data_IF_224848458537
#
_entry.id   IF_224848458537
#
_cell.length_a   1.000
_cell.length_b   1.000
_cell.length_c   1.000
_cell.angle_alpha   90.00
_cell.angle_beta   90.00
_cell.angle_gamma   90.00
#
_symmetry.space_group_name_H-M   'P 1'
#
loop_
_entity.id
_entity.type
_entity.pdbx_description
1 polymer ?
#
# COMPACT_ATOMS: atom_id res chain seq x y z
N UNK A 1 12.13 -31.79 -16.12
CA UNK A 1 11.06 -32.74 -16.44
C UNK A 1 9.71 -32.50 -14.97
N UNK A 2 9.55 -31.18 -14.98
CA UNK A 2 8.08 -31.17 -13.89
C UNK A 2 7.31 -31.00 -14.01
N UNK A 3 5.92 -31.16 -13.89
CA UNK A 3 4.54 -31.62 -14.38
C UNK A 3 3.91 -30.05 -12.92
N UNK A 4 4.63 -29.99 -12.49
CA UNK A 4 3.69 -28.48 -11.54
C UNK A 4 5.33 -28.11 -11.13
N UNK A 5 4.74 -26.56 -11.05
CA UNK A 5 6.52 -25.58 -10.73
C UNK A 5 5.50 -25.07 -9.78
N UNK A 6 5.98 -24.90 -8.36
CA UNK A 6 5.68 -23.96 -7.07
C UNK A 6 6.56 -22.95 -7.34
N UNK A 7 6.53 -21.44 -7.23
CA UNK A 7 7.09 -20.46 -6.87
C UNK A 7 6.46 -19.28 -5.88
N UNK A 8 7.51 -18.27 -6.34
CA UNK A 8 6.49 -17.21 -5.45
C UNK A 8 7.43 -15.65 -6.38
N UNK A 9 8.31 -15.90 -6.05
CA UNK A 9 9.10 -14.23 -6.92
C UNK A 9 9.62 -14.63 -8.42
N UNK A 10 9.78 -15.66 -8.48
CA UNK A 10 10.33 -15.97 -9.81
C UNK A 10 9.90 -15.81 -10.89
N UNK A 11 10.07 -14.86 -11.96
CA UNK A 11 9.64 -14.63 -13.28
C UNK A 11 9.00 -15.79 -14.46
N UNK A 12 8.13 -16.21 -14.66
CA UNK A 12 7.56 -17.08 -15.37
C UNK A 12 7.44 -16.50 -16.73
N UNK A 13 7.91 -17.35 -17.74
CA UNK A 13 7.36 -16.54 -19.28
C UNK A 13 8.51 -17.46 -19.89
N UNK A 14 8.40 -17.49 -21.53
CA UNK A 14 9.10 -18.22 -22.61
C UNK A 14 10.58 -18.36 -22.04
N UNK A 15 11.53 -17.01 -21.91
CA UNK A 15 13.02 -17.37 -21.34
C UNK A 15 13.16 -18.31 -20.26
N UNK A 16 12.35 -18.35 -19.64
CA UNK A 16 12.11 -19.13 -18.04
C UNK A 16 12.11 -20.37 -18.22
N UNK A 17 10.79 -20.82 -18.47
CA UNK A 17 10.20 -21.88 -18.84
C UNK A 17 10.50 -22.78 -20.28
N UNK A 18 10.73 -22.01 -21.15
CA UNK A 18 10.31 -22.39 -22.60
C UNK A 18 10.88 -23.91 -22.68
N UNK A 19 11.99 -24.50 -22.25
CA UNK A 19 12.31 -25.36 -22.24
C UNK A 19 11.53 -27.00 -21.57
N UNK A 20 10.41 -26.84 -20.42
CA UNK A 20 9.66 -27.23 -19.74
C UNK A 20 8.60 -27.60 -20.52
N UNK A 21 8.79 -28.80 -21.56
CA UNK A 21 7.64 -29.58 -22.12
C UNK A 21 6.30 -30.51 -21.12
N UNK A 22 6.83 -30.90 -20.04
CA UNK A 22 5.82 -31.84 -19.56
C UNK A 22 4.91 -30.55 -18.49
N UNK A 23 5.34 -29.50 -18.48
CA UNK A 23 4.73 -28.51 -17.73
C UNK A 23 3.08 -28.11 -17.84
N UNK A 24 2.40 -28.77 -16.59
CA UNK A 24 1.03 -28.63 -17.24
C UNK A 24 -0.01 -27.48 -16.21
N UNK A 25 0.90 -27.04 -14.57
CA UNK A 25 0.38 -25.88 -13.50
C UNK A 25 1.89 -25.19 -13.14
N UNK A 26 1.25 -24.26 -12.65
CA UNK A 26 2.24 -23.11 -12.27
C UNK A 26 1.25 -22.39 -10.61
N UNK A 27 1.92 -22.87 -9.74
CA UNK A 27 1.16 -22.54 -8.23
C UNK A 27 2.26 -21.10 -8.06
N UNK A 28 1.65 -19.97 -7.80
CA UNK A 28 2.23 -18.96 -6.87
C UNK A 28 2.19 -18.60 -6.10
N UNK A 29 2.59 -18.81 -4.51
CA UNK A 29 2.37 -19.01 -3.56
C UNK A 29 2.49 -17.29 -2.84
N UNK A 30 1.81 -16.55 -3.52
CA UNK A 30 1.32 -15.35 -3.25
C UNK A 30 0.01 -14.43 -3.55
N UNK A 31 -0.28 -13.84 -3.54
CA UNK A 31 -1.57 -12.86 -4.04
C UNK A 31 -1.33 -12.30 -5.25
N UNK A 32 0.01 -11.52 -5.54
CA UNK A 32 0.16 -10.71 -6.86
C UNK A 32 0.75 -11.86 -7.40
N UNK A 33 0.35 -11.53 -9.07
CA UNK A 33 1.11 -12.60 -10.02
C UNK A 33 1.75 -11.76 -11.17
N UNK A 34 2.49 -10.78 -11.21
CA UNK A 34 2.84 -9.88 -11.72
C UNK A 34 3.96 -10.62 -12.86
N UNK A 35 4.84 -11.41 -11.82
CA UNK A 35 5.30 -12.37 -12.04
C UNK A 35 5.29 -13.64 -13.11
N UNK A 36 4.06 -13.47 -13.99
CA UNK A 36 3.24 -14.62 -14.82
C UNK A 36 2.83 -13.83 -16.13
N UNK A 37 3.90 -14.35 -17.08
CA UNK A 37 3.56 -14.05 -18.44
C UNK A 37 2.21 -15.18 -18.55
N UNK A 38 1.21 -14.39 -18.68
CA UNK A 38 0.03 -14.99 -18.69
C UNK A 38 -0.67 -15.67 -20.22
N UNK A 39 -0.02 -14.92 -21.35
CA UNK A 39 -0.81 -14.72 -22.39
C UNK A 39 0.07 -15.86 -22.91
N UNK A 40 1.74 -15.94 -22.47
CA UNK A 40 2.81 -17.00 -22.93
C UNK A 40 1.90 -18.35 -21.63
N UNK A 41 1.58 -18.35 -20.89
CA UNK A 41 0.80 -19.67 -20.37
C UNK A 41 -0.32 -20.07 -20.65
N UNK A 42 -1.05 -19.70 -21.17
CA UNK A 42 -2.21 -19.77 -21.65
C UNK A 42 -2.34 -20.13 -22.90
N UNK A 43 -1.34 -19.84 -23.68
CA UNK A 43 -0.78 -20.50 -25.19
C UNK A 43 0.23 -21.33 -25.70
N UNK A 44 0.49 -21.85 -24.11
CA UNK A 44 1.38 -22.82 -24.03
C UNK A 44 0.02 -24.17 -23.38
N UNK A 45 -1.28 -23.64 -23.18
CA UNK A 45 -2.23 -24.43 -22.12
C UNK A 45 -1.41 -25.01 -20.68
N UNK A 46 -0.90 -23.95 -20.08
CA UNK A 46 -0.42 -24.30 -18.60
C UNK A 46 -1.34 -23.67 -17.80
N UNK A 47 -2.33 -24.52 -16.85
CA UNK A 47 -3.07 -23.76 -16.00
C UNK A 47 -2.19 -23.24 -14.51
N UNK A 48 -2.66 -21.85 -14.28
CA UNK A 48 -2.21 -21.09 -13.72
C UNK A 48 -3.16 -20.85 -11.51
N UNK A 49 -2.49 -21.15 -11.12
CA UNK A 49 -3.19 -20.60 -9.65
C UNK A 49 -2.18 -19.50 -8.66
N UNK A 50 -2.90 -18.79 -7.84
CA UNK A 50 -2.57 -18.43 -6.67
C UNK A 50 -3.05 -18.49 -5.84
N UNK A 51 -2.50 -18.06 -4.03
CA UNK A 51 -3.02 -18.14 -3.10
C UNK A 51 -3.66 -16.63 -2.86
N UNK A 52 -5.10 -16.48 -3.32
CA UNK A 52 -5.81 -15.05 -3.31
C UNK A 52 -5.96 -15.01 -1.84
N UNK A 53 -5.79 -13.70 -1.19
CA UNK A 53 -6.94 -13.32 0.16
C UNK A 53 -5.90 -13.77 1.15
N UNK A 54 -5.08 -14.06 0.96
CA UNK A 54 -4.01 -15.12 2.66
C UNK A 54 -3.03 -14.14 3.33
N UNK A 55 -3.26 -13.00 2.58
CA UNK A 55 -2.26 -11.77 3.48
C UNK A 55 -3.34 -10.51 3.81
N UNK A 56 -4.57 -11.15 3.22
CA UNK A 56 -5.62 -9.56 4.07
C UNK A 56 -5.64 -9.14 5.34
N UNK A 57 -5.05 -9.88 6.41
CA UNK A 57 -4.99 -9.75 7.75
C UNK A 57 -3.65 -8.98 7.87
N UNK A 58 -2.82 -9.75 7.71
CA UNK A 58 -1.37 -9.09 7.93
C UNK A 58 -0.78 -7.69 7.27
N UNK A 59 -1.52 -7.71 5.78
CA UNK A 59 -1.36 -6.39 4.77
C UNK A 59 -1.89 -5.40 5.74
N UNK A 60 -3.32 -5.39 6.41
CA UNK A 60 -4.09 -4.73 7.27
C UNK A 60 -3.48 -4.25 8.07
N UNK A 61 -3.45 -5.12 9.02
CA UNK A 61 -2.21 -5.09 10.57
C UNK A 61 -1.33 -4.15 10.35
N UNK A 62 -0.06 -4.65 9.22
CA UNK A 62 0.83 -3.80 8.76
C UNK A 62 0.29 -1.77 7.96
N UNK A 63 -0.68 -2.51 7.16
CA UNK A 63 -1.09 -0.48 7.36
C UNK A 63 -1.27 0.22 8.46
N UNK A 64 -1.70 -0.55 9.39
CA UNK A 64 -1.96 0.63 10.66
C UNK A 64 -0.55 0.53 11.48
N UNK A 65 0.05 -0.60 11.53
CA UNK A 65 1.72 -0.05 12.29
C UNK A 65 2.44 1.08 11.55
N UNK A 66 2.47 0.87 10.26
CA UNK A 66 3.17 1.91 9.60
C UNK A 66 2.39 3.39 10.16
N UNK A 67 1.15 3.78 10.09
CA UNK A 67 0.47 4.70 9.84
C UNK A 67 0.83 5.11 11.77
N UNK A 68 0.26 4.32 12.59
CA UNK A 68 1.37 4.49 13.95
C UNK A 68 2.33 4.96 14.65
N UNK A 69 3.46 4.17 13.45
CA UNK A 69 5.02 5.14 13.55
C UNK A 69 4.94 5.84 13.24
N UNK A 70 4.05 6.89 12.31
CA UNK A 70 4.51 7.86 11.61
C UNK A 70 3.23 9.00 12.30
N UNK A 71 1.99 8.78 12.61
CA UNK A 71 1.28 9.24 13.11
C UNK A 71 1.70 9.60 14.69
N UNK A 72 1.94 8.61 15.51
CA UNK A 72 2.03 8.60 17.08
C UNK A 72 3.29 9.18 17.27
N UNK A 73 5.02 9.18 16.19
CA UNK A 73 5.81 9.53 16.08
C UNK A 73 6.78 8.70 17.24
N UNK A 74 6.39 7.44 16.97
CA UNK A 74 7.01 6.33 18.07
C UNK A 74 8.91 6.12 18.36
N UNK A 75 9.51 6.57 16.99
CA UNK A 75 10.93 6.64 16.72
C UNK A 75 11.32 7.45 17.93
N UNK A 76 10.66 8.54 17.33
CA UNK A 76 11.15 9.80 18.37
C UNK A 76 10.93 9.34 20.36
N UNK A 77 9.98 9.10 20.47
CA UNK A 77 9.84 9.15 21.91
C UNK A 77 10.14 8.09 22.18
N UNK A 78 10.36 6.70 21.20
CA UNK A 78 11.36 5.32 21.84
C UNK A 78 12.96 6.25 22.41
N UNK A 79 13.70 6.81 21.19
CA UNK A 79 14.76 7.31 21.05
C UNK A 79 14.89 8.39 22.56
N UNK A 80 14.05 9.16 22.73
CA UNK A 80 13.55 10.01 23.85
C UNK A 80 13.85 9.29 25.00
N UNK A 81 13.54 8.64 25.17
CA UNK A 81 13.19 7.37 26.68
C UNK A 81 14.36 6.56 26.57
N UNK A 82 15.00 6.20 25.31
CA UNK A 82 16.23 5.28 25.68
C UNK A 82 17.73 6.03 25.61
N UNK A 83 17.72 7.35 25.44
CA UNK A 83 18.68 8.39 25.74
C UNK A 83 18.12 9.18 27.09
N UNK A 84 17.20 8.84 27.58
CA UNK A 84 17.47 8.84 29.15
C UNK A 84 16.66 10.87 29.32
N UNK A 85 16.46 11.03 28.23
CA UNK A 85 16.12 13.03 28.27
C UNK A 85 14.75 12.90 28.81
N UNK A 86 14.38 12.12 29.57
CA UNK A 86 12.93 11.79 30.11
C UNK A 86 13.17 12.28 31.83
N UNK A 87 14.47 11.87 32.48
CA UNK A 87 15.33 11.27 33.66
C UNK A 87 15.53 13.03 34.16
N UNK A 88 14.92 12.95 35.11
CA UNK A 88 15.01 14.50 35.68
C UNK A 88 14.30 15.56 35.02
N UNK A 89 13.34 15.38 34.12
CA UNK A 89 12.24 16.61 33.53
C UNK A 89 11.73 16.84 35.06
N UNK A 90 11.08 18.17 35.24
CA UNK A 90 10.63 18.70 35.90
C UNK A 90 8.74 18.43 35.87
N UNK A 91 8.50 17.79 34.45
CA UNK A 91 7.05 17.84 34.18
C UNK A 91 6.97 16.37 33.80
N UNK A 92 5.36 15.61 34.05
CA UNK A 92 5.23 14.13 33.69
C UNK A 92 5.05 13.89 31.80
N UNK A 93 5.08 14.76 31.23
CA UNK A 93 4.88 15.04 29.92
C UNK A 93 5.85 15.22 28.79
N UNK A 94 5.94 15.19 27.92
CA UNK A 94 7.22 16.03 26.79
C UNK A 94 5.91 16.55 25.65
N UNK A 95 5.91 17.53 25.09
CA UNK A 95 5.33 17.61 23.75
C UNK A 95 5.82 18.27 22.87
N UNK A 96 6.92 17.58 22.54
CA UNK A 96 7.93 18.58 21.47
C UNK A 96 7.23 18.35 19.81
N UNK A 97 6.53 16.75 19.82
CA UNK A 97 6.54 15.98 18.27
C UNK A 97 4.68 16.46 18.60
N UNK A 98 4.03 16.77 17.39
CA UNK A 98 2.44 16.80 17.23
C UNK A 98 2.16 15.43 17.15
N UNK A 99 1.22 15.10 17.68
CA UNK A 99 0.62 13.78 17.35
C UNK A 99 -0.77 14.26 16.83
N UNK A 100 -2.02 13.35 15.72
CA UNK A 100 -2.75 13.31 15.56
C UNK A 100 -3.89 12.00 15.44
N UNK A 101 -5.33 12.25 16.54
CA UNK A 101 -6.00 11.11 16.44
C UNK A 101 -6.54 10.69 15.04
N UNK A 102 -6.77 9.20 14.50
CA UNK A 102 -7.69 8.82 13.73
C UNK A 102 -8.81 9.41 13.68
N UNK A 103 -10.04 9.59 14.82
CA UNK A 103 -10.61 9.47 15.02
C UNK A 103 -11.33 11.18 13.95
N UNK A 104 -12.46 11.23 13.34
CA UNK A 104 -13.12 12.48 12.81
C UNK A 104 -12.09 13.10 11.03
N UNK A 105 -10.83 12.08 11.19
CA UNK A 105 -10.11 11.84 9.78
C UNK A 105 -10.94 11.28 8.85
N UNK A 106 -10.31 12.07 7.99
CA UNK A 106 -11.22 11.18 6.23
C UNK A 106 -9.66 10.68 5.61
N UNK A 107 -10.16 9.25 5.55
CA UNK A 107 -8.89 8.17 5.08
C UNK A 107 -9.11 7.76 3.48
N UNK A 108 -9.07 7.93 2.44
CA UNK A 108 -9.14 7.47 1.52
C UNK A 108 -8.29 6.64 1.05
N UNK A 109 -8.89 5.69 0.48
CA UNK A 109 -8.20 4.39 0.17
C UNK A 109 -8.15 3.86 -1.29
N UNK A 110 -6.95 3.99 -2.09
CA UNK A 110 -7.22 4.10 -3.39
C UNK A 110 -7.02 1.96 -3.40
N UNK A 111 -8.21 1.84 -4.23
CA UNK A 111 -8.38 0.39 -4.67
C UNK A 111 -9.26 -0.68 -3.15
N UNK A 112 -10.77 -0.67 -3.23
CA UNK A 112 -11.20 -1.29 -2.10
C UNK A 112 -11.90 -3.02 -2.54
N UNK A 113 -10.10 -3.39 -2.46
CA UNK A 113 -10.62 -5.20 -2.48
C UNK A 113 -10.35 -5.98 -1.24
N UNK A 114 -10.21 -6.90 -1.52
CA UNK A 114 -10.38 -7.05 -0.06
C UNK A 114 -9.30 -6.86 1.29
N UNK A 115 -8.33 -6.35 0.96
CA UNK A 115 -7.49 -5.50 2.06
C UNK A 115 -8.12 -4.51 1.79
N UNK A 116 -8.00 -3.62 1.07
CA UNK A 116 -8.75 -2.03 1.36
C UNK A 116 -10.15 -2.18 2.16
N UNK A 117 -10.62 -3.20 2.05
CA UNK A 117 -12.00 -3.40 3.00
C UNK A 117 -11.73 -3.38 4.53
N UNK A 118 -11.19 -4.73 4.44
CA UNK A 118 -10.39 -4.83 6.01
C UNK A 118 -9.54 -3.42 6.96
N UNK A 119 -8.96 -2.67 6.03
CA UNK A 119 -8.44 -1.55 6.24
C UNK A 119 -9.47 -0.64 6.85
N UNK A 120 -10.31 -0.29 5.67
CA UNK A 120 -11.78 0.69 5.60
C UNK A 120 -12.53 0.41 6.69
N UNK A 121 -12.59 -1.20 7.35
CA UNK A 121 -13.18 -1.79 8.58
C UNK A 121 -12.43 -1.29 10.18
N UNK A 122 -11.13 -1.31 9.88
CA UNK A 122 -10.52 -0.42 10.96
C UNK A 122 -10.63 0.65 11.55
N UNK A 123 -10.43 1.17 9.89
CA UNK A 123 -10.42 2.85 9.92
C UNK A 123 -11.61 3.56 10.63
N UNK A 124 -12.67 2.63 10.21
CA UNK A 124 -13.94 3.06 10.82
C UNK A 124 -14.46 2.36 12.74
N UNK A 125 -13.58 1.52 12.83
CA UNK A 125 -13.81 1.23 14.28
C UNK A 125 -13.14 2.48 14.75
N UNK A 126 -11.52 2.87 14.33
CA UNK A 126 -10.95 4.34 14.85
C UNK A 126 -11.94 5.87 15.06
N UNK A 127 -13.09 5.28 14.49
CA UNK A 127 -14.02 6.77 13.70
C UNK A 127 -13.43 7.45 12.64
N UNK A 128 -12.52 7.22 11.94
CA UNK A 128 -12.04 8.05 10.67
C UNK A 128 -13.56 7.77 9.59
N UNK A 129 -13.69 8.70 9.04
CA UNK A 129 -14.50 8.88 7.51
C UNK A 129 -13.81 8.21 6.44
N UNK A 130 -14.42 7.03 5.92
CA UNK A 130 -13.85 6.70 4.96
C UNK A 130 -14.40 6.30 3.77
N UNK A 131 -13.73 7.39 2.43
CA UNK A 131 -13.60 7.30 1.29
C UNK A 131 -13.10 6.51 0.13
N UNK A 132 -13.39 6.01 -0.58
CA UNK A 132 -12.62 5.26 -1.87
C UNK A 132 -12.70 5.80 -3.35
N UNK A 133 -11.43 5.48 -4.00
CA UNK A 133 -10.97 5.55 -5.14
C UNK A 133 -11.00 4.37 -6.22
N UNK A 134 -11.68 4.14 -6.76
CA UNK A 134 -11.97 2.36 -7.31
C UNK A 134 -11.18 2.67 -8.93
N UNK A 135 -10.04 1.96 -8.77
CA UNK A 135 -9.02 2.15 -9.73
C UNK A 135 -9.69 0.72 -11.24
N UNK A 136 -10.59 0.27 -11.08
CA UNK A 136 -11.15 -0.31 -12.12
C UNK A 136 -12.24 0.45 -12.97
N UNK A 137 -13.01 1.52 -11.87
CA UNK A 137 -13.94 1.92 -12.23
C UNK A 137 -15.72 1.45 -12.28
N UNK A 138 -15.27 0.06 -11.80
CA UNK A 138 -16.45 -0.76 -11.59
C UNK A 138 -16.74 -1.40 -10.36
N UNK A 139 -16.15 -0.93 -9.73
CA UNK A 139 -16.16 -1.71 -8.11
C UNK A 139 -16.56 -0.51 -7.38
N UNK A 140 -18.31 -1.27 -7.23
CA UNK A 140 -19.06 -0.02 -5.94
C UNK A 140 -19.34 -1.03 -4.89
N UNK A 141 -19.22 -0.60 -3.94
CA UNK A 141 -19.49 -2.01 -2.63
C UNK A 141 -20.20 -0.35 -1.42
N UNK A 142 -21.25 -1.44 -1.29
CA UNK A 142 -22.07 -1.11 -0.28
C UNK A 142 -21.96 -0.31 1.20
N UNK A 143 -22.07 0.26 1.66
CA UNK A 143 -21.67 1.06 2.99
C UNK A 143 -20.07 1.54 3.09
N UNK A 144 -19.80 2.19 1.72
CA UNK A 144 -18.55 2.81 1.44
C UNK A 144 -18.36 3.59 0.43
N UNK A 145 -17.97 5.29 0.82
CA UNK A 145 -18.38 6.14 -0.05
C UNK A 145 -17.28 6.37 -1.41
N UNK A 146 -17.89 5.80 -2.57
CA UNK A 146 -16.80 6.28 -3.46
C UNK A 146 -16.74 7.27 -3.98
N UNK A 147 -15.67 7.70 -4.68
CA UNK A 147 -15.71 9.29 -4.93
C UNK A 147 -14.19 9.02 -6.01
N UNK A 148 -14.62 10.08 -6.89
CA UNK A 148 -13.08 10.31 -7.60
C UNK A 148 -11.75 10.98 -7.02
N UNK A 149 -10.66 10.26 -8.09
CA UNK A 149 -9.17 10.36 -7.89
C UNK A 149 -9.41 12.00 -6.90
N UNK A 150 -9.55 13.01 -7.44
CA UNK A 150 -8.98 14.14 -7.08
C UNK A 150 -9.63 14.66 -5.83
N UNK A 151 -10.78 14.24 -6.16
CA UNK A 151 -11.49 14.45 -4.34
C UNK A 151 -11.28 13.42 -3.50
N UNK A 152 -10.77 12.18 -3.66
CA UNK A 152 -10.05 11.68 -2.78
C UNK A 152 -8.79 11.98 -2.27
N UNK A 153 -7.58 12.27 -3.14
CA UNK A 153 -6.49 13.02 -2.83
C UNK A 153 -6.52 14.43 -2.04
N UNK A 154 -7.69 15.29 -2.33
CA UNK A 154 -7.75 16.75 -1.56
C UNK A 154 -8.61 17.08 -0.19
N UNK A 155 -9.16 15.78 -0.34
CA UNK A 155 -10.08 15.50 1.01
C UNK A 155 -9.39 14.63 2.04
N UNK A 156 -8.47 13.89 1.91
CA UNK A 156 -7.84 12.83 2.64
C UNK A 156 -6.73 13.34 3.51
N UNK A 157 -6.76 12.53 4.91
CA UNK A 157 -6.03 13.00 5.50
C UNK A 157 -4.85 11.86 5.84
N UNK A 158 -5.24 10.72 5.41
CA UNK A 158 -4.65 9.59 5.38
C UNK A 158 -4.64 8.92 4.30
N UNK A 159 -3.66 8.74 3.66
CA UNK A 159 -3.94 8.10 2.05
C UNK A 159 -3.42 6.58 2.20
N UNK A 160 -4.09 5.68 1.49
CA UNK A 160 -3.65 4.00 1.37
C UNK A 160 -4.01 3.29 0.02
N UNK A 161 -2.87 3.12 -0.33
CA UNK A 161 -3.25 2.28 -1.80
C UNK A 161 -2.66 0.55 -1.38
N UNK A 162 -3.95 -0.03 -1.73
CA UNK A 162 -4.38 -1.60 -1.56
C UNK A 162 -4.82 -2.47 -3.37
N UNK A 163 -4.37 -0.97 -4.02
CA UNK A 163 -4.65 -1.33 -5.64
C UNK A 163 -3.46 -2.36 -6.22
N UNK A 164 -3.12 -3.39 -7.12
CA UNK A 164 -2.87 -4.13 -8.08
C UNK A 164 -1.85 -3.25 -8.75
N UNK A 165 -1.09 -3.41 -9.27
CA UNK A 165 -0.04 -2.57 -10.64
C UNK A 165 -1.05 -3.27 -11.54
N UNK A 166 -1.46 -2.08 -12.82
CA UNK A 166 -1.51 -2.29 -14.29
C UNK A 166 -1.26 -0.89 -15.01
N UNK A 167 -1.62 -0.88 -16.27
CA UNK A 167 -1.49 0.12 -16.88
C UNK A 167 -2.04 1.25 -16.09
N UNK A 168 -3.34 1.21 -15.83
CA UNK A 168 -4.01 2.60 -15.24
C UNK A 168 -3.68 2.71 -13.54
N UNK A 169 -2.67 2.03 -13.43
CA UNK A 169 -2.18 2.55 -11.60
C UNK A 169 -0.85 2.52 -11.84
N UNK A 170 -0.18 2.16 -13.01
CA UNK A 170 1.38 3.04 -13.07
C UNK A 170 1.44 4.13 -13.29
N UNK A 171 2.29 4.42 -12.01
CA UNK A 171 2.79 6.15 -12.03
C UNK A 171 1.08 6.86 -11.46
N UNK A 172 0.25 6.14 -10.66
CA UNK A 172 -0.91 7.05 -10.29
C UNK A 172 -0.93 8.14 -9.68
N UNK A 173 0.26 7.82 -8.58
CA UNK A 173 1.01 9.16 -7.87
C UNK A 173 1.85 9.44 -8.59
N UNK A 174 1.82 10.71 -8.79
CA UNK A 174 3.05 11.72 -9.68
C UNK A 174 2.95 12.93 -8.92
N UNK A 175 3.89 13.72 -9.12
CA UNK A 175 3.59 14.81 -8.64
C UNK A 175 2.60 15.79 -8.79
N UNK A 176 2.07 15.76 -9.46
CA UNK A 176 0.64 16.29 -10.21
C UNK A 176 -0.29 15.63 -9.06
N UNK A 177 -0.56 14.82 -8.51
CA UNK A 177 -1.39 14.10 -7.33
C UNK A 177 -0.85 14.04 -6.38
N UNK A 178 0.53 14.40 -5.98
CA UNK A 178 1.20 15.03 -4.59
C UNK A 178 0.39 16.13 -4.02
N UNK A 179 0.73 17.18 -5.21
CA UNK A 179 0.54 17.96 -5.22
C UNK A 179 -1.26 18.56 -5.10
N UNK A 180 -2.21 17.80 -4.80
CA UNK A 180 -3.55 17.80 -4.82
C UNK A 180 -3.74 17.27 -3.40
N UNK A 181 -2.31 16.99 -2.66
CA UNK A 181 -2.63 16.03 -0.97
C UNK A 181 -2.59 17.17 -0.25
N UNK A 182 -2.97 17.11 0.85
CA UNK A 182 -2.85 18.17 2.02
C UNK A 182 -1.72 18.59 2.43
N UNK A 183 -1.25 19.39 2.78
CA UNK A 183 0.19 19.50 3.18
C UNK A 183 0.21 18.69 4.73
N UNK A 184 -0.70 18.49 5.47
CA UNK A 184 -1.07 17.65 6.43
C UNK A 184 -1.16 16.20 6.38
N UNK A 185 -1.53 15.63 5.09
CA UNK A 185 -1.64 14.13 4.70
C UNK A 185 -0.54 13.19 4.90
N UNK A 186 -0.98 11.70 5.48
CA UNK A 186 0.14 11.11 5.19
C UNK A 186 0.12 9.80 4.10
N UNK A 187 0.87 9.41 3.35
CA UNK A 187 0.79 8.51 2.18
C UNK A 187 1.41 7.41 2.68
N UNK A 188 0.55 6.34 2.17
CA UNK A 188 1.03 4.53 2.49
C UNK A 188 0.64 3.73 1.33
N UNK A 189 1.81 3.18 1.08
CA UNK A 189 2.09 2.64 -0.24
C UNK A 189 1.88 1.23 0.36
N UNK A 190 1.23 0.04 0.25
CA UNK A 190 1.07 -1.30 0.48
C UNK A 190 0.49 -2.28 -1.13
N UNK A 191 0.29 -1.43 -2.11
CA UNK A 191 0.25 -2.07 -3.61
C UNK A 191 1.74 -2.52 -4.20
N UNK A 192 1.78 -1.57 -4.58
CA UNK A 192 3.08 -2.04 -5.67
C UNK A 192 4.20 -0.90 -5.72
N UNK A 193 5.11 -0.53 -6.07
CA UNK A 193 5.99 0.24 -5.74
C UNK A 193 5.73 1.19 -7.20
N UNK A 194 5.62 0.41 -8.18
CA UNK A 194 5.48 1.60 -9.47
C UNK A 194 3.88 2.07 -9.95
N UNK A 195 3.44 2.17 -8.59
CA UNK A 195 2.03 3.07 -8.52
C UNK A 195 2.46 4.57 -8.32
N UNK A 196 3.77 4.59 -7.85
CA UNK A 196 4.19 5.47 -7.37
C UNK A 196 5.56 6.29 -7.89
N UNK A 197 5.66 7.27 -8.14
CA UNK A 197 6.88 7.98 -8.60
C UNK A 197 7.79 7.89 -7.87
N UNK A 198 9.04 7.38 -7.36
CA UNK A 198 9.39 7.90 -6.27
C UNK A 198 10.36 9.31 -6.13
N UNK A 199 10.50 9.55 -7.03
CA UNK A 199 11.53 10.82 -6.85
C UNK A 199 10.06 11.84 -6.83
N UNK A 200 9.20 12.00 -7.15
CA UNK A 200 8.24 12.95 -6.94
C UNK A 200 8.12 13.10 -5.21
N UNK A 201 7.51 11.63 -5.07
CA UNK A 201 7.34 11.61 -3.73
C UNK A 201 8.84 11.77 -2.70
N UNK A 202 9.73 11.99 -3.03
CA UNK A 202 10.75 12.05 -2.18
C UNK A 202 10.81 14.19 -2.21
N UNK A 203 10.46 14.32 -3.09
CA UNK A 203 10.54 16.09 -3.52
C UNK A 203 9.34 16.37 -2.88
N UNK A 204 8.43 15.99 -3.26
CA UNK A 204 7.12 16.11 -2.04
C UNK A 204 6.81 16.05 -0.41
N UNK A 205 7.89 15.12 0.14
CA UNK A 205 8.25 15.07 1.26
C UNK A 205 9.32 16.34 1.63
N UNK A 206 10.35 16.58 0.98
CA UNK A 206 11.33 17.41 1.24
C UNK A 206 11.10 18.80 1.04
N UNK A 207 9.61 19.05 0.02
CA UNK A 207 9.76 20.14 0.01
C UNK A 207 7.99 20.98 1.06
N UNK A 208 7.95 19.64 1.95
CA UNK A 208 7.01 19.45 2.62
C UNK A 208 5.08 19.77 2.26
N UNK A 209 4.99 19.37 1.04
CA UNK A 209 4.11 19.23 0.41
C UNK A 209 3.26 18.33 0.44
N UNK A 210 3.33 17.08 1.61
CA UNK A 210 2.92 15.97 1.88
C UNK A 210 3.78 15.85 3.56
N UNK A 211 3.10 15.63 4.61
CA UNK A 211 3.36 15.46 6.05
C UNK A 211 5.04 13.67 6.46
N UNK A 212 4.06 12.90 5.69
CA UNK A 212 5.31 11.63 5.62
C UNK A 212 4.29 10.74 4.68
N UNK A 213 5.15 10.01 4.24
CA UNK A 213 5.33 8.60 3.91
C UNK A 213 5.78 7.70 4.24
N UNK A 214 4.49 6.23 4.37
CA UNK A 214 5.01 4.86 4.16
C UNK A 214 5.24 3.39 3.46
N UNK A 215 5.95 3.20 2.92
CA UNK A 215 6.32 2.21 1.87
C UNK A 215 6.90 0.80 2.10
N UNK A 216 5.68 0.03 2.13
CA UNK A 216 5.72 -1.86 2.03
C UNK A 216 6.39 -1.76 0.87
N UNK A 217 6.99 -1.52 -0.44
CA UNK A 217 6.89 -2.30 -1.33
C UNK A 217 7.77 -0.62 -2.44
N UNK A 218 8.58 -0.86 -2.90
CA UNK A 218 9.39 -0.33 -4.04
C UNK A 218 9.73 -0.67 -5.48
N UNK A 219 9.93 0.45 -6.33
CA UNK A 219 9.98 0.42 -7.46
C UNK A 219 11.21 -0.84 -8.09
N UNK A 220 12.16 -0.57 -7.42
CA UNK A 220 13.21 -1.58 -7.48
C UNK A 220 13.68 -2.41 -6.41
N UNK A 221 13.21 -3.73 -5.92
CA UNK A 221 13.31 -4.49 -4.78
C UNK A 221 14.32 -6.27 -5.26
N UNK A 222 15.27 -6.23 -4.40
CA UNK A 222 15.74 -5.69 -3.63
C UNK A 222 16.60 -4.26 -3.43
N UNK A 223 16.54 -3.51 -2.70
CA UNK A 223 17.57 -1.88 -2.88
C UNK A 223 18.83 -2.34 -2.64
#
# INVERSE_FOLDING_TARGET
DADVLVLNKVQVNEHTIGTARNLKLVCVTATGTNNLDKDYLDRRNIAWRNVAGYSTESVAQHTFAMLFYLLEKLRYYDDYVKEERYVGDTIFTHFAERFCQIHGKTWGIIGLGNIGRRVADIAKAFGANVIYYSTSGSNTQDGYTRTDFDTLLATSDIISVHAPLTPNTEHLIDAKALSKMKPSAIFLNLGRGPIVVEEDLADALESGQIAAAGLDVLCTEPM
#
